data_IF_127848024715
#
_entry.id   IF_127848024715
#
_cell.length_a   1.000
_cell.length_b   1.000
_cell.length_c   1.000
_cell.angle_alpha   90.00
_cell.angle_beta   90.00
_cell.angle_gamma   90.00
#
_symmetry.space_group_name_H-M   'P 1'
#
loop_
_entity.id
_entity.type
_entity.pdbx_description
1 polymer ?
#
# COMPACT_ATOMS: atom_id res chain seq x y z
N UNK A 1 7.53 -8.08 -8.42
CA UNK A 1 8.36 -8.30 -8.17
C UNK A 1 8.26 -8.96 -6.17
N UNK A 2 8.39 -9.66 -5.84
CA UNK A 2 8.05 -9.69 -4.52
C UNK A 2 9.28 -9.07 -3.93
N UNK A 3 9.35 -8.02 -2.79
CA UNK A 3 10.49 -7.86 -2.06
C UNK A 3 10.67 -8.40 -0.90
N UNK A 4 11.51 -8.68 -0.24
CA UNK A 4 11.92 -9.19 1.07
C UNK A 4 11.68 -7.77 1.87
N UNK A 5 11.79 -7.81 3.20
CA UNK A 5 11.63 -6.74 3.95
C UNK A 5 12.90 -5.35 4.01
N UNK A 6 13.92 -5.73 3.02
CA UNK A 6 14.81 -4.92 2.91
C UNK A 6 14.90 -4.02 1.49
N UNK A 7 13.87 -4.52 0.97
CA UNK A 7 13.74 -4.42 -0.38
C UNK A 7 13.99 -5.30 -1.47
N UNK A 8 14.59 -6.28 -1.31
CA UNK A 8 15.11 -6.69 -2.47
C UNK A 8 14.70 -8.14 -3.09
N UNK A 9 15.05 -8.43 -3.86
CA UNK A 9 13.79 -9.60 -4.50
C UNK A 9 13.71 -10.93 -3.71
N UNK A 10 12.57 -11.57 -3.33
CA UNK A 10 12.38 -12.81 -2.94
C UNK A 10 12.35 -13.74 -3.53
N UNK A 11 13.65 -15.01 -3.32
CA UNK A 11 14.25 -15.99 -4.08
C UNK A 11 13.90 -16.58 -3.04
N UNK A 12 13.02 -18.56 -2.85
CA UNK A 12 13.45 -19.67 -2.06
C UNK A 12 14.92 -19.91 -2.16
N UNK A 13 15.16 -20.68 -1.10
CA UNK A 13 15.90 -21.60 -0.80
C UNK A 13 16.13 -22.68 -1.98
N UNK A 14 16.96 -22.16 -3.02
CA UNK A 14 17.23 -23.85 -4.24
C UNK A 14 16.98 -22.75 -5.30
N UNK A 15 15.93 -21.57 -5.67
CA UNK A 15 15.41 -20.76 -6.69
C UNK A 15 16.65 -19.86 -7.23
N UNK A 16 17.25 -20.06 -8.35
CA UNK A 16 17.81 -19.47 -9.23
C UNK A 16 17.45 -18.32 -9.54
N UNK A 17 16.05 -17.67 -9.81
CA UNK A 17 15.07 -16.70 -10.26
C UNK A 17 14.16 -15.96 -8.78
N UNK A 18 14.36 -14.86 -9.42
CA UNK A 18 13.34 -14.19 -8.14
C UNK A 18 12.27 -14.11 -8.58
N UNK A 19 11.10 -14.43 -7.51
CA UNK A 19 9.41 -14.45 -7.57
C UNK A 19 9.29 -13.03 -8.20
N UNK A 20 8.28 -12.90 -8.94
CA UNK A 20 7.60 -12.15 -9.25
C UNK A 20 5.98 -12.15 -9.32
N UNK A 21 5.65 -10.94 -8.36
CA UNK A 21 4.62 -10.39 -8.51
C UNK A 21 4.05 -10.10 -9.43
N UNK A 22 3.39 -11.08 -10.70
CA UNK A 22 2.31 -11.21 -11.70
C UNK A 22 1.00 -10.11 -11.22
N UNK A 23 0.72 -9.25 -11.56
CA UNK A 23 -0.29 -8.39 -11.13
C UNK A 23 -1.93 -9.56 -12.41
N UNK A 24 -2.87 -9.36 -11.81
CA UNK A 24 -3.93 -10.05 -12.54
C UNK A 24 -4.11 -9.41 -13.98
N UNK A 25 -3.72 -8.04 -13.64
CA UNK A 25 -4.29 -7.18 -15.04
C UNK A 25 -3.51 -7.35 -15.89
N UNK A 26 -1.97 -8.03 -15.62
CA UNK A 26 -0.71 -8.51 -16.57
C UNK A 26 -0.98 -9.73 -17.26
N UNK A 27 -2.06 -10.72 -16.91
CA UNK A 27 -2.15 -11.93 -17.42
C UNK A 27 -3.61 -11.68 -18.08
N UNK A 28 -4.64 -10.45 -17.79
CA UNK A 28 -5.67 -10.41 -18.66
C UNK A 28 -5.51 -10.07 -20.18
N UNK A 29 -5.20 -9.11 -19.96
CA UNK A 29 -4.73 -9.03 -21.66
C UNK A 29 -4.10 -9.47 -22.35
N UNK A 30 -3.00 -10.42 -21.75
CA UNK A 30 -3.10 -11.50 -22.81
C UNK A 30 -3.97 -12.44 -22.90
N UNK A 31 -4.87 -12.90 -22.70
CA UNK A 31 -5.38 -14.02 -22.57
C UNK A 31 -7.22 -13.24 -23.45
N UNK A 32 -7.43 -11.83 -22.84
CA UNK A 32 -8.55 -11.11 -23.98
C UNK A 32 -7.88 -11.18 -25.32
N UNK A 33 -6.56 -10.97 -25.40
CA UNK A 33 -6.30 -10.85 -27.20
C UNK A 33 -5.55 -11.78 -27.19
N UNK A 34 -5.61 -12.98 -27.31
CA UNK A 34 -5.30 -14.05 -27.44
C UNK A 34 -6.80 -14.83 -28.03
N UNK A 35 -7.95 -14.53 -27.22
CA UNK A 35 -9.00 -14.99 -27.20
C UNK A 35 -9.57 -14.27 -28.51
N UNK A 36 -9.80 -12.91 -28.06
CA UNK A 36 -10.08 -12.32 -29.46
C UNK A 36 -9.61 -12.79 -30.94
N UNK A 37 -8.30 -12.64 -30.68
CA UNK A 37 -7.64 -12.75 -31.78
C UNK A 37 -7.61 -14.36 -32.65
N UNK A 38 -8.12 -15.68 -31.68
CA UNK A 38 -8.65 -17.25 -32.38
C UNK A 38 -10.04 -16.90 -32.74
N UNK A 39 -10.93 -15.97 -32.11
CA UNK A 39 -11.88 -15.94 -32.55
C UNK A 39 -12.25 -15.00 -33.59
N UNK A 40 -11.18 -14.11 -34.18
CA UNK A 40 -11.41 -13.52 -35.46
C UNK A 40 -10.81 -13.98 -36.67
N UNK A 41 -11.94 -13.79 -37.71
CA UNK A 41 -11.86 -13.86 -38.98
C UNK A 41 -11.05 -13.99 -40.24
N UNK A 42 -10.09 -12.98 -39.48
CA UNK A 42 -8.78 -12.50 -40.14
C UNK A 42 -7.95 -13.20 -40.09
N UNK A 43 -7.98 -13.41 -38.67
CA UNK A 43 -6.61 -14.97 -38.67
C UNK A 43 -6.78 -15.77 -39.18
N UNK A 44 -8.38 -16.74 -39.66
CA UNK A 44 -8.78 -17.88 -40.26
C UNK A 44 -8.22 -17.34 -41.73
N UNK A 45 -8.88 -16.23 -42.28
CA UNK A 45 -8.58 -15.83 -44.19
C UNK A 45 -7.10 -15.54 -44.36
N UNK A 46 -6.56 -14.56 -43.02
CA UNK A 46 -4.74 -14.24 -43.82
C UNK A 46 -3.89 -15.22 -43.30
N UNK A 47 -4.36 -16.26 -42.31
CA UNK A 47 -2.96 -17.22 -41.26
C UNK A 47 -1.95 -16.01 -40.42
N UNK A 48 -2.17 -15.19 -40.26
CA UNK A 48 -1.41 -14.19 -39.10
C UNK A 48 -2.42 -12.33 -38.87
N UNK A 49 -2.22 -12.65 -37.42
CA UNK A 49 -2.90 -11.66 -36.74
C UNK A 49 -2.05 -10.46 -36.31
N UNK A 50 -1.11 -9.49 -36.20
CA UNK A 50 -0.76 -8.97 -35.42
C UNK A 50 0.88 -9.83 -35.56
N UNK A 51 1.40 -9.85 -36.72
CA UNK A 51 2.47 -10.90 -36.96
C UNK A 51 2.20 -12.64 -36.20
N UNK A 52 1.57 -12.63 -35.34
CA UNK A 52 1.32 -14.31 -34.97
C UNK A 52 0.44 -14.91 -35.99
N UNK A 53 0.68 -16.02 -35.63
CA UNK A 53 -0.15 -17.25 -36.51
C UNK A 53 -0.91 -18.09 -35.51
N UNK A 54 -1.94 -19.20 -35.71
CA UNK A 54 -2.78 -19.44 -34.87
C UNK A 54 -2.18 -20.09 -33.49
N UNK A 55 -0.94 -21.01 -34.06
CA UNK A 55 -0.29 -21.78 -33.11
C UNK A 55 0.37 -21.00 -32.00
N UNK A 56 0.63 -19.89 -32.35
CA UNK A 56 1.17 -18.82 -31.68
C UNK A 56 0.05 -17.99 -30.75
N UNK A 57 -0.93 -17.91 -31.04
CA UNK A 57 -2.13 -17.40 -29.77
C UNK A 57 -2.66 -18.46 -29.37
N UNK A 58 -2.60 -19.67 -29.75
CA UNK A 58 -3.29 -21.18 -28.70
C UNK A 58 -2.08 -21.33 -27.69
N UNK A 59 -0.45 -21.12 -27.76
CA UNK A 59 0.22 -21.49 -27.15
C UNK A 59 0.07 -20.47 -26.23
N UNK A 60 0.26 -18.81 -26.31
CA UNK A 60 -0.18 -17.92 -25.58
C UNK A 60 -1.56 -18.19 -24.36
N UNK A 61 -2.18 -18.51 -25.12
CA UNK A 61 -3.67 -18.85 -24.24
C UNK A 61 -3.66 -19.90 -23.50
N UNK A 62 -2.74 -20.88 -23.72
CA UNK A 62 -2.45 -22.26 -22.62
C UNK A 62 -1.68 -22.22 -21.58
N UNK A 63 -0.64 -20.85 -22.10
CA UNK A 63 0.75 -20.21 -21.10
C UNK A 63 -0.53 -19.51 -19.74
N UNK A 64 -1.02 -18.50 -20.40
CA UNK A 64 -1.43 -17.81 -19.80
C UNK A 64 -2.86 -17.43 -18.97
N UNK A 65 -3.87 -18.42 -20.08
CA UNK A 65 -5.21 -18.56 -19.26
C UNK A 65 -5.41 -19.40 -17.77
N UNK A 66 -4.68 -20.49 -17.16
CA UNK A 66 -4.55 -21.86 -15.73
C UNK A 66 -3.74 -20.31 -15.23
N UNK A 67 -3.01 -19.68 -15.41
CA UNK A 67 -2.28 -18.75 -14.56
C UNK A 67 -3.42 -17.60 -14.00
N UNK A 68 -4.57 -16.87 -15.18
CA UNK A 68 -5.58 -16.01 -14.81
C UNK A 68 -6.66 -16.49 -14.09
N UNK A 69 -7.00 -17.65 -14.65
CA UNK A 69 -8.33 -18.26 -13.73
C UNK A 69 -7.92 -18.67 -12.51
N UNK A 70 -6.45 -18.96 -12.31
CA UNK A 70 -6.13 -19.36 -10.63
C UNK A 70 -5.84 -17.94 -9.79
N UNK A 71 -5.61 -16.97 -10.69
CA UNK A 71 -5.83 -15.54 -9.95
C UNK A 71 -7.10 -14.49 -9.82
N UNK A 72 -7.73 -15.24 -10.29
CA UNK A 72 -9.18 -14.73 -10.39
C UNK A 72 -10.10 -15.73 -9.55
N UNK A 73 -9.80 -16.88 -9.07
CA UNK A 73 -10.25 -17.87 -7.94
C UNK A 73 -9.82 -17.07 -6.53
N UNK A 74 -8.37 -16.88 -6.62
CA UNK A 74 -7.51 -16.22 -5.83
C UNK A 74 -8.05 -14.60 -5.18
N UNK A 75 -8.32 -14.14 -6.16
CA UNK A 75 -8.78 -12.61 -5.71
C UNK A 75 -10.80 -13.08 -5.51
N UNK A 76 -11.20 -13.95 -5.85
CA UNK A 76 -12.48 -14.07 -5.48
C UNK A 76 -12.61 -14.12 -3.57
N UNK A 77 -11.86 -15.24 -3.31
CA UNK A 77 -11.58 -15.59 -2.39
C UNK A 77 -11.43 -14.45 -1.01
N UNK A 78 -10.23 -13.66 -1.52
CA UNK A 78 -9.84 -12.48 -1.13
C UNK A 78 -11.17 -11.74 -0.84
N UNK A 79 -11.90 -10.79 -1.65
CA UNK A 79 -13.29 -10.37 -1.56
C UNK A 79 -14.14 -10.95 -0.50
N UNK A 80 -14.31 -12.82 -0.59
CA UNK A 80 -15.17 -13.42 0.18
C UNK A 80 -14.71 -12.79 1.31
N UNK A 81 -13.98 -13.10 1.94
CA UNK A 81 -12.53 -13.11 3.40
C UNK A 81 -12.31 -11.34 4.03
N UNK A 82 -12.83 -10.45 2.70
CA UNK A 82 -12.93 -9.06 3.23
C UNK A 82 -14.19 -8.67 3.79
N UNK A 83 -15.00 -9.33 2.94
CA UNK A 83 -16.87 -9.06 3.03
C UNK A 83 -16.90 -9.96 4.45
N UNK A 84 -16.43 -11.27 4.88
CA UNK A 84 -16.96 -12.24 5.97
C UNK A 84 -16.33 -11.23 7.00
N UNK A 85 -15.32 -10.65 6.99
CA UNK A 85 -14.30 -10.45 8.34
C UNK A 85 -14.59 -8.71 8.44
N UNK A 86 -15.77 -8.43 7.87
CA UNK A 86 -15.90 -6.85 7.61
C UNK A 86 -14.63 -5.89 7.48
N UNK A 87 -13.52 -6.80 7.10
CA UNK A 87 -12.10 -5.82 6.78
C UNK A 87 -12.63 -4.41 6.17
N UNK A 88 -13.13 -3.97 5.54
CA UNK A 88 -13.43 -2.87 5.01
C UNK A 88 -13.95 -1.97 5.92
N UNK A 89 -14.96 -2.54 6.48
CA UNK A 89 -15.25 -1.36 8.02
C UNK A 89 -14.27 -0.89 9.17
N UNK A 90 -13.67 -1.90 9.64
CA UNK A 90 -12.73 -1.89 10.19
C UNK A 90 -12.14 -1.54 9.77
N UNK A 91 -11.07 -1.52 8.48
CA UNK A 91 -10.44 -0.60 8.15
C UNK A 91 -10.45 0.73 8.54
N UNK A 92 -11.81 1.05 7.62
CA UNK A 92 -12.14 2.32 7.83
C UNK A 92 -12.27 3.14 9.23
N UNK A 93 -12.91 2.41 10.20
CA UNK A 93 -12.96 2.83 11.58
C UNK A 93 -11.45 2.93 12.00
N UNK A 94 -10.03 2.11 11.67
CA UNK A 94 -9.13 2.40 12.13
C UNK A 94 -8.54 3.15 11.41
N UNK A 95 -8.31 3.81 10.21
CA UNK A 95 -8.10 4.85 9.72
C UNK A 95 -8.77 5.98 10.21
N UNK A 96 -10.16 6.63 10.03
CA UNK A 96 -10.44 7.41 10.64
C UNK A 96 -9.83 7.80 12.19
N UNK A 97 -10.16 6.84 13.07
CA UNK A 97 -9.38 6.87 14.50
C UNK A 97 -8.05 7.62 14.14
N UNK A 98 -6.89 6.88 13.28
CA UNK A 98 -5.66 7.65 12.97
C UNK A 98 -5.62 9.16 12.84
N UNK A 99 -6.60 9.31 11.56
CA UNK A 99 -7.03 10.51 11.31
C UNK A 99 -7.23 11.75 12.52
N UNK A 100 -8.20 11.49 12.83
CA UNK A 100 -8.69 12.07 14.45
C UNK A 100 -7.80 12.45 15.53
N UNK A 101 -6.40 11.44 15.32
CA UNK A 101 -5.52 11.29 16.46
C UNK A 101 -4.80 12.25 16.09
N UNK A 102 -4.33 12.17 14.61
CA UNK A 102 -3.22 13.11 14.22
C UNK A 102 -4.11 14.75 13.89
N UNK A 103 -5.17 15.10 14.07
CA UNK A 103 -5.52 16.31 13.87
C UNK A 103 -6.05 16.72 15.40
N UNK A 104 -6.02 15.93 16.42
CA UNK A 104 -6.02 15.93 17.54
C UNK A 104 -4.37 16.38 18.10
N UNK A 105 -3.17 15.45 17.73
CA UNK A 105 -2.31 15.98 18.16
C UNK A 105 -1.54 17.18 17.33
N UNK A 106 -1.67 17.48 16.17
CA UNK A 106 -1.64 18.86 15.43
C UNK A 106 -2.34 19.87 15.75
N UNK A 107 -3.50 19.96 16.46
CA UNK A 107 -4.13 21.14 17.08
C UNK A 107 -3.54 21.02 18.99
N UNK A 108 -3.00 20.56 19.58
CA UNK A 108 -2.26 19.93 20.73
C UNK A 108 -1.01 21.00 20.56
N UNK A 109 -0.38 20.53 19.31
CA UNK A 109 0.80 21.30 19.02
C UNK A 109 0.72 22.71 18.18
N UNK A 110 -0.37 23.13 17.86
CA UNK A 110 -0.60 24.29 17.32
C UNK A 110 -0.90 25.50 18.69
N UNK A 111 -1.54 25.02 19.84
CA UNK A 111 -1.41 25.57 21.03
C UNK A 111 -0.18 26.83 21.64
N UNK A 112 -0.65 27.24 22.29
CA UNK A 112 1.00 28.31 23.08
C UNK A 112 0.92 28.02 24.53
N UNK A 113 2.10 26.80 24.77
CA UNK A 113 2.52 26.73 26.10
C UNK A 113 3.07 28.05 26.77
N UNK A 114 2.63 27.78 27.89
CA UNK A 114 2.43 28.71 29.59
C UNK A 114 3.14 27.91 30.47
N UNK A 115 3.00 26.37 30.26
CA UNK A 115 3.45 25.95 31.41
C UNK A 115 4.49 24.61 31.39
N UNK A 116 4.93 24.07 31.98
CA UNK A 116 5.32 22.86 32.18
C UNK A 116 4.55 22.09 31.86
N UNK A 117 3.62 21.71 32.50
CA UNK A 117 2.18 20.53 32.34
C UNK A 117 1.63 20.63 31.29
N UNK A 118 1.75 22.12 29.94
CA UNK A 118 1.22 21.87 28.85
C UNK A 118 2.01 21.14 28.10
N UNK A 119 4.00 21.35 28.13
CA UNK A 119 4.47 20.57 27.50
C UNK A 119 4.56 19.17 27.66
N UNK A 120 3.98 18.70 28.81
CA UNK A 120 4.08 17.53 29.28
C UNK A 120 3.42 16.55 28.40
N UNK A 121 2.01 17.43 28.16
CA UNK A 121 0.65 17.10 27.28
C UNK A 121 1.42 17.19 26.00
N UNK A 122 1.76 17.70 25.23
CA UNK A 122 2.35 17.78 23.92
C UNK A 122 3.09 16.39 23.83
N UNK A 123 4.68 16.24 24.90
CA UNK A 123 5.40 15.09 24.79
C UNK A 123 4.78 13.80 24.52
N UNK A 124 3.30 13.87 25.86
CA UNK A 124 2.82 12.58 25.51
C UNK A 124 1.85 12.60 24.44
N UNK A 125 1.18 13.30 23.99
CA UNK A 125 0.29 13.19 22.46
C UNK A 125 1.22 12.86 21.89
N UNK A 126 2.64 13.39 21.18
CA UNK A 126 3.20 13.09 20.23
C UNK A 126 3.98 11.41 20.42
N UNK A 127 3.99 10.87 21.45
CA UNK A 127 4.78 9.87 22.02
C UNK A 127 3.65 8.75 21.67
N UNK A 128 2.27 9.26 21.59
CA UNK A 128 0.80 7.97 21.92
C UNK A 128 0.87 7.86 20.63
N UNK A 129 1.18 8.91 19.55
CA UNK A 129 1.41 8.61 17.94
C UNK A 129 2.21 7.82 17.61
N UNK A 130 3.46 8.47 18.11
CA UNK A 130 4.23 7.54 17.51
C UNK A 130 4.62 5.63 17.96
N UNK A 131 3.73 5.69 19.04
CA UNK A 131 3.37 3.90 19.33
C UNK A 131 2.19 3.22 18.15
N UNK A 132 1.69 3.88 16.97
CA UNK A 132 1.07 3.44 15.92
C UNK A 132 1.85 3.12 15.01
N UNK A 133 1.52 1.94 14.48
CA UNK A 133 2.48 1.28 13.53
C UNK A 133 2.49 2.17 12.04
N UNK A 134 2.03 3.07 11.56
CA UNK A 134 2.13 3.96 11.04
C UNK A 134 1.85 5.49 11.38
N UNK A 135 2.86 6.09 12.36
CA UNK A 135 2.85 7.00 12.76
C UNK A 135 4.03 7.93 12.05
N UNK A 136 4.72 7.43 10.98
CA UNK A 136 5.72 8.03 10.54
C UNK A 136 5.16 8.35 8.94
N UNK A 137 3.65 7.82 8.41
CA UNK A 137 3.11 8.31 7.22
C UNK A 137 2.13 9.66 7.20
N UNK A 138 2.18 10.37 8.31
CA UNK A 138 1.94 11.59 7.95
C UNK A 138 2.83 12.79 7.98
N UNK A 139 3.08 13.88 6.60
CA UNK A 139 3.62 14.44 6.54
C UNK A 139 3.69 15.36 7.92
N UNK A 140 2.48 15.65 8.58
CA UNK A 140 2.28 16.18 9.74
C UNK A 140 3.29 15.99 11.15
N UNK A 141 3.47 14.70 11.01
CA UNK A 141 4.01 13.78 12.06
C UNK A 141 5.53 14.34 12.44
N UNK A 142 6.11 14.23 11.43
CA UNK A 142 7.65 14.85 10.63
C UNK A 142 7.62 15.76 11.49
N UNK A 143 7.09 16.63 11.96
CA UNK A 143 7.09 18.74 12.02
C UNK A 143 7.01 18.44 13.51
N UNK A 144 6.34 17.54 14.25
CA UNK A 144 5.62 17.88 15.72
C UNK A 144 6.59 17.31 16.26
N UNK A 145 7.92 16.82 16.19
CA UNK A 145 9.32 16.75 17.07
C UNK A 145 10.01 18.15 17.11
N UNK A 146 10.15 18.82 15.82
CA UNK A 146 10.94 19.75 15.73
C UNK A 146 10.21 21.12 16.60
N UNK A 147 8.77 21.06 16.37
CA UNK A 147 7.85 21.92 16.98
C UNK A 147 7.60 21.87 18.88
N UNK A 148 7.91 20.78 19.12
CA UNK A 148 7.82 20.11 20.56
C UNK A 148 9.17 20.85 20.85
N UNK A 149 10.48 20.64 20.40
CA UNK A 149 11.80 20.95 20.62
C UNK A 149 12.31 22.56 21.00
N UNK A 150 11.47 23.23 19.71
CA UNK A 150 11.47 24.51 19.69
C UNK A 150 10.28 25.23 21.21
N UNK A 151 9.07 24.59 21.07
CA UNK A 151 8.25 25.14 22.69
C UNK A 151 9.02 24.67 24.13
N UNK A 152 10.26 23.54 24.00
CA UNK A 152 11.30 23.40 24.93
C UNK A 152 12.00 24.22 25.36
N UNK A 153 12.51 24.85 24.46
CA UNK A 153 13.63 26.09 24.42
C UNK A 153 12.80 27.24 24.36
N UNK A 154 11.63 27.50 23.86
CA UNK A 154 11.09 28.81 24.40
C UNK A 154 11.12 28.72 25.60
N UNK A 155 10.14 27.93 26.49
CA UNK A 155 9.79 27.76 27.85
C UNK A 155 11.08 27.97 28.96
N UNK A 156 12.39 27.20 28.67
CA UNK A 156 13.51 27.29 29.02
C UNK A 156 13.87 28.85 28.66
N UNK A 157 13.68 29.51 27.55
CA UNK A 157 14.41 30.24 27.48
C UNK A 157 13.27 31.82 28.91
N UNK A 158 12.24 31.33 28.67
CA UNK A 158 11.66 32.43 29.86
C UNK A 158 11.69 32.29 30.92
N UNK A 159 11.85 31.10 31.45
CA UNK A 159 12.21 30.71 32.87
C UNK A 159 13.65 31.01 33.25
N UNK A 160 14.53 31.31 32.34
CA UNK A 160 16.31 31.70 32.81
C UNK A 160 16.28 33.38 32.39
N UNK A 161 15.14 33.84 31.91
CA UNK A 161 15.27 35.79 32.22
C UNK A 161 14.22 36.20 33.08
N UNK A 162 13.68 35.35 34.04
CA UNK A 162 13.57 35.56 35.28
C UNK A 162 13.84 35.78 36.71
#
# INVERSE_FOLDING_TARGET
MERNFAGGARTRRGESEPRALVARSSLRYPVEAAQQALASKHLARRGKLYGRDRASWEAQLQEHKPLFDLSEAYHQECDRLQEELGWTAAWQAVSNKKDQLSETVTALMAQKEQTVAGLLVKARAVQTFGRTEHAWCTFQAIRWSGELAEAVLRFAERGAGS
#
